data_IF_830025344185
#
_entry.id   IF_830025344185
#
_cell.length_a   1.000
_cell.length_b   1.000
_cell.length_c   1.000
_cell.angle_alpha   90.00
_cell.angle_beta   90.00
_cell.angle_gamma   90.00
#
_symmetry.space_group_name_H-M   'P 1'
#
loop_
_entity.id
_entity.type
_entity.pdbx_description
1 polymer ?
#
# COMPACT_ATOMS: atom_id res chain seq x y z
N UNK A 1 -1.29 -2.93 16.46
CA UNK A 1 -0.16 -1.63 15.83
C UNK A 1 -0.27 -2.23 14.42
N UNK A 2 0.68 -1.32 13.29
CA UNK A 2 -0.07 -1.69 11.75
C UNK A 2 1.43 -2.08 11.19
N UNK A 3 2.28 -2.39 10.84
CA UNK A 3 2.99 -2.65 10.03
C UNK A 3 3.70 -1.37 8.92
N UNK A 4 4.49 -0.84 8.84
CA UNK A 4 5.02 0.64 8.54
C UNK A 4 4.69 0.46 6.63
N UNK A 5 4.75 1.33 5.83
CA UNK A 5 5.25 0.78 4.42
C UNK A 5 6.52 1.15 3.77
N UNK A 6 6.64 -0.14 3.10
CA UNK A 6 7.99 -0.67 2.79
C UNK A 6 8.82 -2.00 4.08
N UNK A 7 8.21 -1.84 5.27
CA UNK A 7 8.89 -2.95 5.93
C UNK A 7 8.61 -4.21 4.97
N UNK A 8 9.58 -5.44 6.07
CA UNK A 8 9.72 -6.73 5.91
C UNK A 8 8.88 -7.32 7.17
N UNK A 9 8.35 -8.53 7.07
CA UNK A 9 7.36 -9.47 7.44
C UNK A 9 8.31 -10.63 8.15
N UNK A 10 8.60 -10.59 9.41
CA UNK A 10 9.19 -11.81 10.08
C UNK A 10 8.13 -13.46 9.66
N UNK A 11 7.87 -13.63 8.66
CA UNK A 11 7.40 -14.32 7.75
C UNK A 11 8.17 -15.13 6.96
N UNK A 12 7.96 -17.05 6.73
CA UNK A 12 8.68 -17.62 5.51
C UNK A 12 8.16 -16.58 4.51
N UNK A 13 9.37 -16.30 3.31
CA UNK A 13 9.26 -15.72 2.43
C UNK A 13 9.52 -14.51 2.56
N UNK A 14 9.31 -13.35 3.48
CA UNK A 14 9.83 -12.42 4.17
C UNK A 14 9.12 -10.97 3.50
N UNK A 15 8.05 -11.18 3.22
CA UNK A 15 6.98 -10.13 2.54
C UNK A 15 7.15 -8.87 3.08
N UNK A 16 6.99 -8.06 1.82
CA UNK A 16 7.30 -6.43 2.11
C UNK A 16 5.96 -5.88 2.19
N UNK A 17 5.63 -4.87 2.82
CA UNK A 17 4.30 -3.93 3.23
C UNK A 17 4.49 -2.82 2.29
N UNK A 18 3.95 -3.37 0.98
CA UNK A 18 4.16 -2.20 -0.43
C UNK A 18 3.15 -1.87 -0.70
N UNK A 19 3.54 0.06 -0.82
CA UNK A 19 2.14 0.61 -1.46
C UNK A 19 2.09 -0.04 -2.93
N UNK A 20 0.35 0.31 -3.21
CA UNK A 20 0.29 0.06 -4.71
C UNK A 20 -0.85 1.31 -5.08
N UNK A 21 -1.18 1.61 -6.32
CA UNK A 21 -2.34 2.31 -6.92
C UNK A 21 -3.58 1.24 -7.11
N UNK A 22 -4.25 1.95 -7.06
CA UNK A 22 -6.22 1.37 -6.71
C UNK A 22 -6.17 0.43 -8.16
N UNK A 23 -5.36 0.89 -9.47
CA UNK A 23 -5.77 -0.02 -10.83
C UNK A 23 -4.77 -1.53 -11.03
N UNK A 24 -3.78 -1.23 -9.99
CA UNK A 24 -2.42 -2.38 -9.31
C UNK A 24 -3.13 -3.61 -8.79
N UNK A 25 -4.25 -3.00 -7.47
CA UNK A 25 -4.65 -4.01 -7.13
C UNK A 25 -5.32 -5.43 -7.65
N UNK A 26 -6.35 -5.42 -8.36
CA UNK A 26 -6.96 -6.50 -9.27
C UNK A 26 -5.71 -7.21 -9.65
N UNK A 27 -4.62 -6.94 -10.10
CA UNK A 27 -3.57 -7.61 -10.24
C UNK A 27 -2.61 -8.50 -9.36
N UNK A 28 -3.11 -8.41 -8.27
CA UNK A 28 -2.36 -8.50 -6.83
C UNK A 28 -2.63 -10.14 -6.78
N UNK A 29 -1.84 -10.92 -6.38
CA UNK A 29 -1.84 -12.17 -6.42
C UNK A 29 -1.75 -12.55 -4.82
N UNK A 30 -1.73 -11.80 -3.56
CA UNK A 30 -1.42 -11.96 -2.36
C UNK A 30 -1.07 -10.90 -1.75
N UNK A 31 -1.14 -11.06 -0.15
CA UNK A 31 -0.59 -9.53 0.57
C UNK A 31 1.15 -9.87 0.64
N UNK A 32 1.42 -10.78 0.50
CA UNK A 32 3.15 -11.15 0.04
C UNK A 32 3.66 -11.06 -1.02
N UNK A 33 2.92 -10.59 -2.24
CA UNK A 33 3.24 -10.36 -3.69
C UNK A 33 4.64 -10.07 -3.82
N UNK A 34 5.20 -9.27 -3.17
CA UNK A 34 6.82 -8.64 -3.20
C UNK A 34 7.22 -9.23 -1.70
N UNK A 35 8.51 -9.57 -2.01
CA UNK A 35 9.43 -10.14 -0.86
C UNK A 35 10.43 -8.83 -1.26
N UNK A 36 11.56 -9.09 0.46
CA UNK A 36 12.76 -8.09 0.15
C UNK A 36 13.68 -8.50 -0.73
N UNK A 37 13.50 -9.69 -1.43
CA UNK A 37 14.55 -9.89 -2.99
C UNK A 37 13.38 -9.85 -3.75
N UNK A 38 12.47 -9.14 -4.37
CA UNK A 38 11.77 -9.00 -5.27
C UNK A 38 11.51 -7.29 -5.08
N UNK A 39 11.25 -6.89 -4.29
CA UNK A 39 10.99 -5.25 -3.75
C UNK A 39 11.91 -3.94 -4.52
N UNK A 40 13.07 -4.36 -4.34
CA UNK A 40 13.93 -3.49 -5.09
C UNK A 40 14.26 -3.51 -6.77
N UNK A 41 13.71 -4.65 -7.24
CA UNK A 41 13.42 -4.59 -8.46
C UNK A 41 12.41 -3.99 -9.14
N UNK A 42 11.56 -4.42 -8.63
CA UNK A 42 9.80 -3.79 -8.64
C UNK A 42 10.20 -2.49 -8.60
N UNK A 43 10.63 -1.79 -7.33
CA UNK A 43 10.59 0.01 -7.22
C UNK A 43 11.56 0.30 -8.26
N UNK A 44 12.56 -0.39 -9.36
CA UNK A 44 13.54 0.35 -9.83
C UNK A 44 12.94 0.68 -11.07
N UNK A 45 11.85 -0.37 -11.79
CA UNK A 45 11.28 -0.68 -12.99
C UNK A 45 9.69 0.01 -12.65
N UNK A 46 9.23 0.43 -11.56
CA UNK A 46 8.23 1.06 -11.69
C UNK A 46 8.24 2.61 -11.57
N UNK A 47 8.18 3.40 -13.00
CA UNK A 47 8.79 4.25 -13.51
C UNK A 47 7.41 5.20 -13.20
N UNK A 48 6.16 4.81 -12.59
CA UNK A 48 5.27 5.61 -12.45
C UNK A 48 5.14 6.65 -10.96
N UNK A 49 4.40 7.59 -11.02
CA UNK A 49 3.77 8.18 -9.63
C UNK A 49 4.39 7.18 -8.60
N UNK A 50 4.80 7.75 -7.46
CA UNK A 50 4.32 7.34 -5.74
C UNK A 50 2.82 7.08 -5.84
N UNK A 51 2.56 5.77 -5.48
CA UNK A 51 1.30 5.65 -5.43
C UNK A 51 0.42 6.13 -4.02
N UNK A 52 1.27 6.70 -3.34
CA UNK A 52 0.78 7.24 -2.26
C UNK A 52 1.15 8.82 -2.12
N UNK A 53 1.62 9.25 -3.57
CA UNK A 53 2.27 10.87 -3.20
C UNK A 53 1.82 11.78 -3.09
N UNK A 54 -0.45 11.75 -2.88
CA UNK A 54 -1.17 12.35 -2.26
C UNK A 54 -1.17 12.23 -0.42
N UNK A 55 -0.94 11.52 -0.11
CA UNK A 55 -0.85 11.20 1.31
C UNK A 55 -0.54 12.44 2.02
N UNK A 56 0.08 12.51 1.90
CA UNK A 56 0.55 14.19 2.99
C UNK A 56 -0.22 15.65 2.89
N UNK A 57 -0.27 15.34 1.44
CA UNK A 57 -1.64 16.57 1.01
C UNK A 57 -3.05 16.28 1.51
N UNK A 58 -3.49 15.06 1.63
CA UNK A 58 -4.74 14.76 1.63
C UNK A 58 -5.43 15.47 3.09
N UNK A 59 -6.06 16.25 2.93
CA UNK A 59 -6.81 16.49 4.19
C UNK A 59 -8.88 15.93 3.91
N UNK A 60 -8.99 15.54 4.86
CA UNK A 60 -10.64 14.57 5.24
C UNK A 60 -10.95 14.46 6.33
N UNK A 61 -12.16 15.15 6.30
CA UNK A 61 -13.37 15.37 7.46
C UNK A 61 -13.89 13.61 8.05
N UNK A 62 -14.46 13.07 9.38
CA UNK A 62 -15.46 12.74 9.18
C UNK A 62 -16.69 12.59 8.95
N UNK A 63 -17.05 14.05 8.44
CA UNK A 63 -18.28 14.41 8.39
C UNK A 63 -19.63 13.89 7.46
N UNK A 64 -18.97 13.38 6.31
CA UNK A 64 -19.69 12.75 5.58
C UNK A 64 -19.85 11.15 5.89
N UNK A 65 -19.15 10.59 6.74
CA UNK A 65 -18.51 9.08 7.04
C UNK A 65 -20.11 8.90 8.32
N UNK A 66 -19.53 10.06 9.20
CA UNK A 66 -20.77 9.93 10.46
C UNK A 66 -22.13 10.13 9.41
N UNK A 67 -22.14 11.38 9.00
CA UNK A 67 -23.83 10.94 8.02
C UNK A 67 -24.53 9.98 7.93
N UNK A 68 -23.11 9.32 7.29
CA UNK A 68 -23.99 7.86 6.18
C UNK A 68 -24.13 6.70 7.51
N UNK A 69 -23.46 6.73 8.67
CA UNK A 69 -24.07 6.09 9.48
C UNK A 69 -25.25 5.87 10.33
N UNK A 70 -25.31 7.62 10.52
CA UNK A 70 -26.33 8.09 11.86
C UNK A 70 -27.75 8.11 11.08
N UNK A 71 -28.18 6.98 10.16
CA UNK A 71 -29.62 6.64 9.96
C UNK A 71 -29.33 4.89 9.88
#
# INVERSE_FOLDING_TARGET
TTAAAFSARARPGMGVSMPVSWEQLSSLKSGAHWTVRTAREYLSFSAGTDPWHDYWKTRQTLTAAIKRLAG
#
